data_IF_112890515757
#
_entry.id   IF_112890515757
#
_cell.length_a   1.000
_cell.length_b   1.000
_cell.length_c   1.000
_cell.angle_alpha   90.00
_cell.angle_beta   90.00
_cell.angle_gamma   90.00
#
_symmetry.space_group_name_H-M   'P 1'
#
loop_
_entity.id
_entity.type
_entity.pdbx_description
1 polymer ?
#
# COMPACT_ATOMS: atom_id res chain seq x y z
N UNK A 1 -3.71 18.76 -3.52
CA UNK A 1 -3.49 17.35 -3.92
C UNK A 1 -4.69 16.74 -4.58
N UNK A 2 -4.94 15.71 -5.56
CA UNK A 2 -5.80 15.07 -6.15
C UNK A 2 -6.27 13.85 -5.35
N UNK A 3 -7.09 13.13 -4.77
CA UNK A 3 -7.10 12.03 -4.07
C UNK A 3 -7.51 10.85 -5.19
N UNK A 4 -6.13 10.50 -4.30
CA UNK A 4 -6.11 8.98 -5.56
C UNK A 4 -7.49 7.92 -5.90
N UNK A 5 -7.60 7.64 -7.06
CA UNK A 5 -9.02 6.67 -7.02
C UNK A 5 -8.70 5.29 -7.27
N UNK A 6 -9.55 4.51 -7.63
CA UNK A 6 -9.91 3.24 -8.15
C UNK A 6 -8.67 2.99 -9.11
N UNK A 7 -8.03 2.27 -9.84
CA UNK A 7 -6.99 2.37 -10.83
C UNK A 7 -5.84 3.10 -10.85
N UNK A 8 -5.59 3.84 -9.95
CA UNK A 8 -4.26 5.42 -9.87
C UNK A 8 -3.18 4.28 -9.40
N UNK A 9 -2.33 4.62 -10.08
CA UNK A 9 -1.02 4.46 -8.88
C UNK A 9 -0.06 5.22 -8.30
N UNK A 10 0.05 4.86 -7.21
CA UNK A 10 0.34 5.88 -5.73
C UNK A 10 1.80 4.69 -5.23
N UNK A 11 2.46 5.80 -4.49
CA UNK A 11 3.92 5.22 -4.24
C UNK A 11 3.26 5.58 -2.35
N UNK A 12 3.75 4.12 -1.65
CA UNK A 12 3.49 4.42 -0.04
C UNK A 12 4.91 5.04 0.32
N UNK A 13 4.49 6.25 0.62
CA UNK A 13 5.32 7.52 1.01
C UNK A 13 6.29 7.21 2.39
N UNK A 14 5.04 6.66 3.48
CA UNK A 14 5.68 6.26 4.75
C UNK A 14 4.86 5.53 5.32
N UNK A 15 5.66 5.27 6.76
CA UNK A 15 4.35 4.12 7.46
C UNK A 15 3.34 4.88 8.33
N UNK A 16 2.36 4.50 8.37
CA UNK A 16 1.05 5.05 9.07
C UNK A 16 1.79 5.01 10.35
N UNK A 17 1.51 5.15 11.62
CA UNK A 17 1.70 5.15 12.71
C UNK A 17 1.07 3.65 13.46
N UNK A 18 0.01 3.47 13.08
CA UNK A 18 -0.68 2.15 13.58
C UNK A 18 -0.06 1.24 13.31
N UNK A 19 0.91 1.35 11.71
CA UNK A 19 1.88 -0.12 11.53
C UNK A 19 2.30 -0.56 12.53
N UNK A 20 3.22 0.10 13.76
CA UNK A 20 3.75 -0.29 14.83
C UNK A 20 2.98 -1.14 15.52
N UNK A 21 1.72 -1.44 15.53
CA UNK A 21 0.95 -2.04 16.56
C UNK A 21 0.56 -3.26 15.68
N UNK A 22 0.92 -3.93 14.55
CA UNK A 22 0.87 -4.92 14.07
C UNK A 22 1.81 -5.79 14.19
N UNK A 23 1.31 -7.11 13.98
CA UNK A 23 1.97 -8.49 14.45
C UNK A 23 3.47 -8.06 13.43
N UNK A 24 5.00 -8.62 13.73
CA UNK A 24 5.87 -8.81 13.13
C UNK A 24 5.66 -8.57 11.47
N UNK A 25 4.97 -10.23 10.99
CA UNK A 25 5.73 -9.95 10.00
C UNK A 25 4.19 -9.06 8.77
N UNK A 26 3.12 -8.70 9.33
CA UNK A 26 2.34 -8.02 8.65
C UNK A 26 2.90 -6.56 8.89
N UNK A 27 3.80 -6.16 9.61
CA UNK A 27 5.22 -4.99 9.88
C UNK A 27 5.57 -4.87 9.11
N UNK A 28 6.38 -6.13 8.73
CA UNK A 28 7.65 -5.89 7.62
C UNK A 28 6.85 -6.12 6.16
N UNK A 29 5.77 -6.30 6.17
CA UNK A 29 4.77 -6.22 4.32
C UNK A 29 5.02 -4.89 4.32
N UNK A 30 4.79 -4.01 5.36
CA UNK A 30 4.53 -2.61 4.77
C UNK A 30 5.99 -2.03 4.82
N UNK A 31 6.52 -2.24 5.75
CA UNK A 31 8.31 -1.48 5.92
C UNK A 31 8.22 -2.25 4.38
N UNK A 32 8.45 -3.19 3.54
CA UNK A 32 9.45 -3.72 2.47
C UNK A 32 8.19 -2.88 1.36
N UNK A 33 6.82 -2.27 1.56
CA UNK A 33 6.13 -1.80 0.93
C UNK A 33 6.70 -0.18 0.35
N UNK A 34 7.16 0.41 1.71
CA UNK A 34 7.78 1.76 1.40
C UNK A 34 8.44 2.10 0.56
N UNK A 35 8.19 3.45 -0.26
CA UNK A 35 8.97 3.70 -1.56
C UNK A 35 8.39 3.37 -2.78
N UNK A 36 7.40 2.04 -2.73
CA UNK A 36 7.23 1.51 -3.74
C UNK A 36 5.96 1.78 -4.36
N UNK A 37 5.87 1.71 -5.84
CA UNK A 37 4.46 2.02 -6.54
C UNK A 37 3.88 1.14 -6.98
N UNK A 38 2.15 1.32 -6.44
CA UNK A 38 0.72 0.08 -6.06
C UNK A 38 -0.19 0.32 -6.69
N UNK A 39 -1.06 -0.39 -7.61
CA UNK A 39 -2.20 0.40 -8.22
C UNK A 39 -3.23 0.23 -7.00
N UNK A 40 -4.14 1.10 -6.97
CA UNK A 40 -5.33 0.91 -6.42
C UNK A 40 -6.39 0.03 -6.59
N UNK A 41 -6.35 -0.58 -5.75
CA UNK A 41 -7.83 -1.52 -6.47
C UNK A 41 -8.88 -1.33 -5.55
N UNK A 42 -9.30 -0.85 -4.80
CA UNK A 42 -10.81 -0.66 -3.92
C UNK A 42 -10.23 0.66 -3.27
N UNK A 43 -11.24 1.12 -2.76
CA UNK A 43 -11.37 2.83 -1.61
C UNK A 43 -12.28 1.59 -0.48
N UNK A 44 -12.05 1.40 0.39
CA UNK A 44 -12.57 0.57 1.55
C UNK A 44 -13.55 1.60 2.01
N UNK A 45 -14.88 0.83 2.79
CA UNK A 45 -15.92 1.85 3.44
C UNK A 45 -15.12 3.16 4.67
N UNK A 46 -13.89 2.85 4.96
CA UNK A 46 -13.57 3.64 5.59
C UNK A 46 -12.51 4.97 5.07
N UNK A 47 -12.66 4.56 3.87
CA UNK A 47 -12.09 5.35 2.90
C UNK A 47 -10.77 5.41 2.72
N UNK A 48 -9.99 3.98 3.46
CA UNK A 48 -8.39 3.79 3.14
C UNK A 48 -8.65 3.17 1.71
N UNK A 49 -7.20 3.42 1.28
CA UNK A 49 -7.02 2.56 -0.22
C UNK A 49 -6.56 1.49 -0.26
N UNK A 50 -6.76 0.18 -1.32
CA UNK A 50 -6.35 -0.55 -0.61
C UNK A 50 -5.02 -0.91 -2.26
N UNK A 51 -4.38 -1.33 -1.62
CA UNK A 51 -3.16 -1.09 -2.56
C UNK A 51 -2.73 -2.84 -3.05
N UNK A 52 -2.73 -3.32 -4.51
CA UNK A 52 -2.12 -4.15 -4.88
C UNK A 52 -0.47 -4.57 -4.57
N UNK A 53 -0.14 -5.50 -3.72
CA UNK A 53 0.97 -5.72 -3.40
C UNK A 53 1.73 -6.65 -4.00
N UNK A 54 1.12 -7.67 -4.41
CA UNK A 54 1.35 -9.18 -4.78
C UNK A 54 2.41 -9.08 -5.44
N UNK A 55 2.82 -8.38 -6.82
CA UNK A 55 4.12 -8.59 -7.50
C UNK A 55 5.23 -8.45 -6.85
N UNK A 56 5.29 -7.57 -5.57
CA UNK A 56 6.42 -7.45 -4.62
C UNK A 56 6.64 -8.00 -3.50
N UNK A 57 5.77 -8.52 -2.85
CA UNK A 57 5.55 -9.66 -1.70
C UNK A 57 5.33 -10.88 -2.06
N UNK A 58 5.06 -11.30 -2.89
CA UNK A 58 4.78 -12.88 -3.24
C UNK A 58 6.60 -13.82 -3.31
N UNK A 59 7.57 -12.72 -3.76
CA UNK A 59 8.49 -13.66 -3.81
C UNK A 59 9.49 -13.47 -2.65
N UNK A 60 8.96 -12.82 -1.93
CA UNK A 60 9.53 -12.71 -0.35
C UNK A 60 8.33 -13.04 0.54
N UNK A 61 7.34 -13.22 0.62
CA UNK A 61 6.02 -13.65 1.75
C UNK A 61 5.53 -14.79 1.20
N UNK A 62 5.75 -15.48 0.43
CA UNK A 62 5.49 -16.60 -0.17
C UNK A 62 3.46 -16.38 -0.80
N UNK A 63 3.52 -14.95 -0.94
CA UNK A 63 2.20 -15.00 -1.56
C UNK A 63 0.93 -15.14 -0.83
N UNK A 64 1.26 -14.73 1.14
CA UNK A 64 0.50 -13.92 2.24
C UNK A 64 0.48 -12.74 1.87
N UNK A 65 -0.51 -11.55 2.53
CA UNK A 65 -0.85 -10.42 2.76
C UNK A 65 -0.70 -9.81 1.22
N UNK A 66 -1.40 -9.90 0.12
CA UNK A 66 -0.90 -9.20 -0.75
C UNK A 66 -1.78 -7.77 -1.17
N UNK A 67 -2.61 -7.84 -0.07
CA UNK A 67 -3.12 -6.08 -0.31
C UNK A 67 -2.53 -5.81 1.33
N UNK A 68 -2.25 -4.05 0.66
CA UNK A 68 -2.18 -3.31 2.19
C UNK A 68 -3.30 -2.39 1.75
N UNK A 69 -4.06 -1.73 3.43
CA UNK A 69 -4.65 -1.11 3.62
C UNK A 69 -4.09 0.40 4.19
N UNK A 70 -4.40 1.45 3.58
CA UNK A 70 -3.44 2.89 4.06
C UNK A 70 -4.33 4.18 3.48
N UNK A 71 -5.09 5.34 4.85
CA UNK A 71 -4.88 6.45 4.39
C UNK A 71 -4.38 6.88 3.26
N UNK A 72 -4.87 7.69 2.65
CA UNK A 72 -4.80 8.29 1.25
C UNK A 72 -3.35 9.45 1.63
N UNK A 73 -3.18 9.71 2.75
CA UNK A 73 -2.25 10.76 3.72
C UNK A 73 -1.15 9.99 3.54
N UNK A 74 -0.65 9.27 3.31
CA UNK A 74 0.16 8.05 3.26
C UNK A 74 0.84 7.79 2.07
N UNK A 75 0.08 8.47 1.28
CA UNK A 75 0.96 8.03 -0.15
C UNK A 75 0.98 9.11 -1.00
N UNK A 76 1.59 9.11 -2.17
CA UNK A 76 1.73 10.06 -2.98
C UNK A 76 1.46 9.47 -4.02
N UNK A 77 0.75 10.34 -5.42
CA UNK A 77 -0.01 10.31 -6.74
C UNK A 77 1.27 10.25 -7.45
N UNK A 78 1.35 9.28 -8.22
CA UNK A 78 2.55 9.30 -9.04
C UNK A 78 2.01 8.84 -10.66
N UNK A 79 2.27 9.82 -11.47
CA UNK A 79 1.67 9.73 -13.16
C UNK A 79 2.71 8.65 -13.78
N UNK A 80 3.37 7.62 -12.92
CA UNK A 80 4.41 6.55 -14.31
C UNK A 80 3.96 5.42 -13.43
N UNK A 81 3.14 4.60 -14.42
CA UNK A 81 2.97 3.56 -13.43
C UNK A 81 4.38 2.34 -13.79
N UNK A 82 5.09 1.63 -13.14
CA UNK A 82 6.43 0.98 -13.09
C UNK A 82 5.82 -0.07 -14.04
#
# INVERSE_FOLDING_TARGET
MNEPRVGDWVILAELPPWVGDLPEESRAVFDHCVGHAFRVTEIDGNRNLVLDVSALVDPVFSGDLNDVRVESRFVRSTSTRP
#
